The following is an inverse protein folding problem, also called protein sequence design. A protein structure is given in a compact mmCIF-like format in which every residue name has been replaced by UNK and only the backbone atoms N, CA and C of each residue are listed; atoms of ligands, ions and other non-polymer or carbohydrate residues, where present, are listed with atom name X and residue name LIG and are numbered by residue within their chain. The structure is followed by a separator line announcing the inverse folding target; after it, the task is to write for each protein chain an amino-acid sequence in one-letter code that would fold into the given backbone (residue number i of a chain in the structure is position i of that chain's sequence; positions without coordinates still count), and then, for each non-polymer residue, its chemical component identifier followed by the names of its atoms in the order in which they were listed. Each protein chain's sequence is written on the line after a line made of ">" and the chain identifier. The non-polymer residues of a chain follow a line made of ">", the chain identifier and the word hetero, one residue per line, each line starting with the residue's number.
data_IF_488653881596
#
_entry.id   IF_488653881596
#
_cell.length_a   1.000
_cell.length_b   1.000
_cell.length_c   1.000
_cell.angle_alpha   90.00
_cell.angle_beta   90.00
_cell.angle_gamma   90.00
#
_symmetry.space_group_name_H-M   'P 1'
#
loop_
_entity.id
_entity.type
_entity.pdbx_description
1 polymer ?
#
# COMPACT_ATOMS: atom_id res chain seq x y z
N UNK A 1 -9.40 7.32 -11.59
CA UNK A 1 -9.95 6.07 -10.88
C UNK A 1 -8.80 4.54 -12.09
N UNK A 2 -7.47 4.73 -11.37
CA UNK A 2 -7.00 3.52 -12.41
C UNK A 2 -7.43 2.12 -11.62
N UNK A 3 -8.01 1.90 -10.54
CA UNK A 3 -8.56 0.68 -10.16
C UNK A 3 -9.54 0.54 -10.87
N UNK A 4 -10.32 1.09 -11.59
CA UNK A 4 -11.43 1.06 -12.66
C UNK A 4 -10.97 -0.29 -13.97
N UNK A 5 -9.45 0.16 -14.43
CA UNK A 5 -8.78 -0.43 -15.58
C UNK A 5 -8.96 -1.88 -15.13
N UNK A 6 -8.57 -2.48 -13.91
CA UNK A 6 -9.00 -3.88 -13.56
C UNK A 6 -10.35 -4.81 -14.10
N UNK A 7 -11.39 -3.81 -14.29
CA UNK A 7 -12.77 -4.52 -14.94
C UNK A 7 -13.00 -4.07 -16.54
N UNK A 8 -12.54 -2.65 -16.77
CA UNK A 8 -12.45 -2.21 -18.48
C UNK A 8 -11.44 -2.37 -19.15
N UNK A 9 -10.31 -2.62 -18.80
CA UNK A 9 -9.23 -3.17 -19.63
C UNK A 9 -8.00 -4.23 -18.67
N UNK A 10 -8.53 -4.91 -18.60
CA UNK A 10 -7.69 -6.27 -17.36
C UNK A 10 -6.32 -6.11 -18.33
N UNK A 11 -6.42 -6.22 -19.58
CA UNK A 11 -4.94 -6.68 -20.26
C UNK A 11 -4.21 -5.94 -20.07
N UNK A 12 -4.30 -4.56 -20.24
CA UNK A 12 -3.61 -3.48 -19.08
C UNK A 12 -2.57 -4.05 -18.09
N UNK A 13 -3.61 -4.14 -17.37
CA UNK A 13 -2.91 -4.36 -15.86
C UNK A 13 -2.55 -5.81 -15.45
N UNK A 14 -2.65 -6.69 -16.62
CA UNK A 14 -1.86 -8.31 -16.67
C UNK A 14 -0.87 -7.82 -17.52
N UNK A 15 -0.75 -7.09 -18.57
CA UNK A 15 0.60 -6.74 -19.17
C UNK A 15 1.62 -6.10 -18.09
N UNK A 16 0.93 -5.25 -17.73
CA UNK A 16 2.07 -4.64 -16.13
C UNK A 16 2.35 -5.41 -15.76
N UNK A 17 2.14 -6.55 -14.77
CA UNK A 17 1.65 -7.70 -13.86
C UNK A 17 3.57 -8.58 -14.48
N UNK A 18 3.26 -8.53 -15.82
CA UNK A 18 3.65 -9.44 -16.77
C UNK A 18 5.42 -8.90 -17.21
N UNK A 19 5.40 -7.66 -17.30
CA UNK A 19 6.76 -6.83 -17.43
C UNK A 19 7.28 -6.70 -15.88
N UNK A 20 6.83 -6.74 -15.03
CA UNK A 20 7.18 -6.73 -13.69
C UNK A 20 8.13 -8.28 -13.48
N UNK A 21 7.53 -8.80 -13.41
CA UNK A 21 7.65 -10.86 -13.38
C UNK A 21 8.90 -10.98 -14.59
N UNK A 22 8.79 -10.66 -15.35
CA UNK A 22 9.44 -10.39 -16.74
C UNK A 22 11.03 -9.87 -16.04
N UNK A 23 10.98 -8.73 -15.39
CA UNK A 23 11.90 -8.08 -15.25
C UNK A 23 12.87 -8.98 -13.50
N UNK A 24 12.18 -9.49 -12.94
CA UNK A 24 12.56 -10.82 -11.93
C UNK A 24 11.84 -10.80 -10.87
N UNK A 25 10.96 -9.46 -10.81
CA UNK A 25 10.04 -9.46 -9.18
C UNK A 25 9.47 -11.02 -8.72
N UNK A 26 9.94 -10.69 -7.76
CA UNK A 26 9.46 -12.02 -6.70
C UNK A 26 7.76 -12.00 -6.01
N UNK A 27 7.56 -10.69 -5.51
CA UNK A 27 6.28 -10.25 -5.51
C UNK A 27 5.46 -8.97 -6.33
N UNK A 28 4.46 -8.92 -6.59
CA UNK A 28 3.89 -7.90 -7.43
C UNK A 28 2.94 -7.56 -6.67
N UNK A 29 2.14 -6.58 -6.87
CA UNK A 29 1.20 -5.52 -5.83
C UNK A 29 -0.24 -5.29 -7.02
N UNK A 30 -1.48 -5.66 -6.30
CA UNK A 30 -2.52 -5.58 -6.82
C UNK A 30 -2.54 -4.07 -7.12
N UNK A 31 -3.36 -3.63 -8.20
CA UNK A 31 -4.00 -2.34 -8.83
C UNK A 31 -4.82 -2.01 -7.68
N UNK A 32 -5.18 -1.75 -6.72
CA UNK A 32 -5.90 -1.73 -5.40
C UNK A 32 -5.53 -0.32 -4.63
N UNK A 33 -4.79 -0.01 -4.92
CA UNK A 33 -4.32 0.99 -4.20
C UNK A 33 -6.02 2.20 -3.66
N UNK A 34 -6.76 2.51 -4.67
CA UNK A 34 -8.02 3.63 -4.32
C UNK A 34 -9.34 2.76 -4.09
N UNK A 35 -9.33 1.05 -4.07
CA UNK A 35 -10.44 0.70 -4.21
C UNK A 35 -10.87 0.03 -3.14
N UNK A 36 -10.90 1.04 -2.04
CA UNK A 36 -12.10 1.31 -0.79
C UNK A 36 -13.01 1.37 -0.92
N UNK A 37 -14.35 0.99 -0.71
CA UNK A 37 -15.39 1.91 -0.75
C UNK A 37 -15.70 3.48 -0.03
N UNK A 38 -14.48 3.71 1.05
CA UNK A 38 -15.07 5.00 0.96
C UNK A 38 -13.99 6.13 0.09
N UNK A 39 -12.81 5.26 -0.67
CA UNK A 39 -12.26 6.10 -2.08
C UNK A 39 -12.92 6.21 -3.31
N UNK A 40 -13.95 5.30 -3.30
CA UNK A 40 -14.61 4.83 -4.75
C UNK A 40 -15.49 5.84 -4.29
N UNK A 41 -16.29 6.41 -3.28
CA UNK A 41 -17.32 7.59 -3.29
C UNK A 41 -17.01 8.65 -3.74
N UNK A 42 -15.62 9.11 -3.81
CA UNK A 42 -15.54 10.29 -4.99
C UNK A 42 -15.71 9.65 -6.19
N UNK A 43 -15.70 8.84 -7.24
CA UNK A 43 -15.80 8.86 -8.03
C UNK A 43 -17.30 8.43 -8.29
N UNK A 44 -18.22 8.09 -7.19
CA UNK A 44 -19.44 7.73 -7.14
C UNK A 44 -19.82 6.31 -7.60
N UNK A 45 -18.94 5.46 -7.19
CA UNK A 45 -19.02 3.77 -7.35
C UNK A 45 -18.37 2.98 -6.11
N UNK A 46 -18.88 3.15 -5.09
CA UNK A 46 -18.28 2.51 -3.62
C UNK A 46 -18.54 0.98 -3.59
N UNK A 47 -19.77 0.60 -4.90
CA UNK A 47 -20.72 -0.02 -4.94
C UNK A 47 -19.02 -1.63 -5.90
N UNK A 48 -18.51 -0.52 -6.41
CA UNK A 48 -17.94 -1.79 -7.39
C UNK A 48 -16.50 -1.80 -6.40
N UNK A 49 -16.11 -1.29 -5.40
CA UNK A 49 -15.09 -1.01 -4.32
C UNK A 49 -14.31 -2.91 -4.30
N UNK A 50 -15.67 -3.92 -3.96
CA UNK A 50 -15.26 -5.15 -3.86
C UNK A 50 -14.98 -6.09 -5.27
N UNK A 51 -15.66 -5.72 -6.42
CA UNK A 51 -15.84 -6.37 -7.41
C UNK A 51 -14.05 -5.95 -8.25
N UNK A 52 -13.72 -4.52 -7.87
CA UNK A 52 -12.43 -4.43 -8.25
C UNK A 52 -11.26 -5.06 -7.55
N UNK A 53 -11.30 -5.06 -5.80
CA UNK A 53 -10.52 -5.89 -4.97
C UNK A 53 -10.12 -7.46 -6.03
N UNK A 54 -11.32 -8.02 -6.12
CA UNK A 54 -11.46 -9.63 -6.46
C UNK A 54 -11.01 -9.51 -7.94
N UNK A 55 -11.20 -8.48 -8.81
CA UNK A 55 -10.93 -8.49 -10.59
C UNK A 55 -8.96 -8.22 -10.28
N UNK A 56 -8.65 -7.38 -9.83
CA UNK A 56 -6.93 -6.68 -9.53
C UNK A 56 -5.98 -8.12 -9.04
N UNK A 57 -6.91 -8.60 -7.68
CA UNK A 57 -6.40 -9.79 -7.06
C UNK A 57 -5.78 -11.08 -8.47
N UNK A 58 -6.80 -11.41 -8.67
CA UNK A 58 -7.12 -12.78 -9.94
C UNK A 58 -6.29 -12.46 -11.00
N UNK A 59 -6.17 -10.76 -11.62
CA UNK A 59 -5.21 -10.36 -12.18
C UNK A 59 -3.37 -10.69 -12.00
N UNK A 60 -3.38 -10.29 -11.06
CA UNK A 60 -1.95 -10.42 -10.70
C UNK A 60 -1.71 -11.95 -10.38
N UNK A 61 -2.72 -12.66 -9.51
CA UNK A 61 -2.45 -14.32 -9.28
C UNK A 61 -2.55 -14.75 -10.55
N UNK A 62 -3.42 -14.55 -11.59
CA UNK A 62 -2.58 -15.40 -13.09
C UNK A 62 -0.97 -15.02 -13.46
N UNK A 63 -0.59 -13.45 -13.44
CA UNK A 63 0.55 -12.97 -14.01
C UNK A 63 1.64 -14.11 -13.15
N UNK A 64 1.37 -14.00 -11.84
CA UNK A 64 2.26 -14.96 -11.01
C UNK A 64 2.18 -16.29 -11.40
N UNK A 65 1.19 -17.08 -11.62
CA UNK A 65 1.10 -18.34 -12.09
C UNK A 65 1.88 -18.77 -13.36
N UNK A 66 1.88 -17.74 -14.29
CA UNK A 66 2.67 -17.73 -15.59
C UNK A 66 4.07 -17.96 -15.32
N UNK A 67 4.25 -17.27 -14.22
CA UNK A 67 5.80 -16.87 -14.09
C UNK A 67 6.43 -17.83 -13.02
N UNK A 68 6.06 -18.44 -12.39
CA UNK A 68 5.97 -19.12 -10.69
C UNK A 68 6.88 -20.27 -11.66
N UNK A 69 7.78 -20.80 -10.47
CA UNK A 69 8.45 -21.92 -11.00
C UNK A 69 8.57 -22.81 -9.68
N UNK A 70 8.82 -24.08 -9.37
CA UNK A 70 9.42 -24.37 -7.78
C UNK A 70 10.54 -23.83 -7.38
N UNK A 71 11.45 -23.55 -8.20
CA UNK A 71 13.01 -22.73 -7.65
C UNK A 71 12.63 -21.22 -7.37
N UNK A 72 11.41 -20.91 -8.03
CA UNK A 72 11.29 -19.10 -8.13
C UNK A 72 9.45 -19.06 -7.79
N UNK A 73 9.27 -18.80 -6.58
CA UNK A 73 7.54 -18.65 -6.88
C UNK A 73 7.18 -17.57 -6.74
N UNK A 74 6.93 -17.30 -7.09
CA UNK A 74 5.68 -15.50 -7.30
C UNK A 74 4.63 -15.47 -6.42
N UNK A 75 4.58 -14.19 -5.65
CA UNK A 75 3.31 -14.04 -5.12
C UNK A 75 2.32 -12.24 -4.99
N UNK A 76 1.53 -12.29 -4.89
CA UNK A 76 0.71 -11.21 -4.93
C UNK A 76 0.36 -10.56 -3.47
N UNK A 77 0.94 -9.19 -3.60
CA UNK A 77 0.69 -8.49 -2.34
C UNK A 77 -0.73 -7.83 -2.95
N UNK A 78 -1.75 -8.18 -2.22
CA UNK A 78 -3.18 -7.36 -1.75
C UNK A 78 -2.62 -5.64 -1.70
N UNK A 79 -2.66 -4.70 -1.96
CA UNK A 79 -2.42 -3.37 -1.60
C UNK A 79 -3.56 -2.96 -1.14
N UNK A 80 -3.32 -2.02 0.44
CA UNK A 80 -4.66 -1.64 0.82
C UNK A 80 -3.73 -0.08 1.27
N UNK A 81 -3.88 0.68 0.23
CA UNK A 81 -4.04 2.00 0.35
C UNK A 81 -4.66 2.86 1.31
N UNK A 82 -3.82 3.81 1.56
CA UNK A 82 -4.65 5.37 2.01
C UNK A 82 -5.96 5.56 1.85
N UNK A 83 -7.02 6.01 2.09
CA UNK A 83 -8.52 6.96 1.61
C UNK A 83 -8.16 8.19 1.54
N UNK A 84 -8.81 9.25 0.45
CA UNK A 84 -8.78 10.66 0.74
C UNK A 84 -9.57 11.18 1.91
N UNK A 85 -9.87 10.81 2.50
CA UNK A 85 -10.26 11.02 4.31
C UNK A 85 -9.42 10.55 4.96
N UNK A 86 -9.21 11.39 6.34
CA UNK A 86 -8.54 10.87 7.55
C UNK A 86 -9.45 10.97 8.68
N UNK A 87 -9.12 9.81 9.61
CA UNK A 87 -9.26 9.85 11.01
C UNK A 87 -8.90 10.71 12.24
N UNK A 88 -7.45 11.08 11.92
CA UNK A 88 -6.83 11.90 12.71
C UNK A 88 -6.54 13.21 12.18
N UNK A 89 -6.52 13.93 11.34
CA UNK A 89 -6.35 15.19 10.05
C UNK A 89 -7.53 15.55 10.51
N UNK A 90 -7.63 17.18 10.92
CA UNK A 90 -9.02 18.20 10.59
C UNK A 90 -9.54 18.21 9.33
N UNK A 91 -10.54 18.05 8.40
CA UNK A 91 -10.86 18.66 7.29
C UNK A 91 -11.30 20.12 7.17
N UNK A 92 -11.06 20.78 8.43
CA UNK A 92 -11.26 22.41 8.53
C UNK A 92 -10.81 22.86 9.59
N UNK A 93 -9.91 23.63 8.76
CA UNK A 93 -8.60 24.46 9.79
C UNK A 93 -9.47 25.27 10.79
N UNK A 94 -10.71 25.43 10.97
CA UNK A 94 -10.82 26.53 12.19
C UNK A 94 -11.93 25.62 12.69
N UNK A 95 -12.44 24.77 13.23
CA UNK A 95 -12.48 23.08 13.64
C UNK A 95 -11.41 21.81 13.56
N UNK A 96 -10.82 22.02 14.66
CA UNK A 96 -9.46 21.02 14.81
C UNK A 96 -10.03 19.33 15.41
N UNK A 97 -11.28 19.66 15.96
CA UNK A 97 -12.28 18.15 16.27
C UNK A 97 -12.60 17.97 14.69
N UNK A 98 -13.20 18.39 13.74
CA UNK A 98 -13.66 17.87 12.49
C UNK A 98 -13.14 17.21 12.06
N UNK A 99 -14.03 15.70 11.63
CA UNK A 99 -13.79 14.71 11.17
C UNK A 99 -14.39 14.45 9.76
N UNK A 100 -14.36 13.64 8.85
CA UNK A 100 -15.28 13.46 7.53
C UNK A 100 -15.38 11.99 7.39
N UNK A 101 -14.78 11.23 8.26
CA UNK A 101 -15.01 9.72 8.53
C UNK A 101 -14.31 9.22 9.69
N UNK A 102 -15.25 8.21 10.23
CA UNK A 102 -14.93 7.96 11.58
C UNK A 102 -13.96 6.40 11.45
N UNK A 103 -13.75 5.85 12.74
CA UNK A 103 -13.14 4.69 12.99
C UNK A 103 -13.52 3.37 12.15
N UNK A 104 -14.42 3.50 12.04
CA UNK A 104 -15.73 2.34 11.64
C UNK A 104 -16.22 2.32 10.87
N UNK A 105 -16.15 3.60 10.03
CA UNK A 105 -16.61 3.42 8.26
C UNK A 105 -15.08 3.18 8.06
N UNK A 106 -14.20 3.02 8.60
CA UNK A 106 -12.88 2.94 7.51
C UNK A 106 -12.79 1.47 7.92
N UNK A 107 -12.84 0.95 8.90
CA UNK A 107 -12.58 -0.31 9.44
C UNK A 107 -13.74 -1.36 8.39
N UNK A 108 -14.79 -1.07 7.77
CA UNK A 108 -16.32 -1.33 6.95
C UNK A 108 -15.54 -1.38 5.77
N UNK A 109 -14.93 -0.43 5.17
CA UNK A 109 -14.31 -0.06 4.06
C UNK A 109 -13.10 -1.08 3.71
N UNK A 110 -11.98 -0.93 4.80
CA UNK A 110 -10.80 -1.75 4.27
C UNK A 110 -11.46 -3.18 5.13
N UNK A 111 -12.43 -3.84 5.63
CA UNK A 111 -12.76 -4.99 5.70
C UNK A 111 -13.16 -5.85 4.08
N UNK A 112 -14.10 -4.69 3.37
CA UNK A 112 -14.50 -5.29 2.32
C UNK A 112 -13.13 -5.24 1.14
N UNK A 113 -12.44 -4.43 1.23
CA UNK A 113 -11.25 -4.53 0.48
C UNK A 113 -10.37 -6.07 0.72
N UNK A 114 -9.79 -6.40 2.30
CA UNK A 114 -9.36 -7.56 2.25
C UNK A 114 -10.06 -8.60 1.96
N UNK A 115 -11.19 -8.64 2.02
CA UNK A 115 -12.23 -9.74 1.77
C UNK A 115 -11.86 -10.08 0.38
N UNK A 116 -11.98 -9.06 -0.67
CA UNK A 116 -11.94 -9.25 -1.66
C UNK A 116 -10.52 -9.59 -2.51
N UNK A 117 -9.75 -8.84 -2.01
CA UNK A 117 -8.12 -9.07 -2.18
C UNK A 117 -7.76 -10.41 -1.99
N UNK A 118 -8.42 -10.97 -1.18
CA UNK A 118 -8.48 -12.67 -0.17
C UNK A 118 -8.64 -13.81 -1.72
N UNK A 119 -10.30 -13.14 -1.67
CA UNK A 119 -11.01 -14.16 -2.38
C UNK A 119 -10.18 -14.05 -3.87
N UNK A 120 -9.64 -13.25 -4.36
CA UNK A 120 -9.12 -13.05 -5.79
C UNK A 120 -7.68 -13.79 -5.53
N UNK A 121 -6.66 -14.31 -4.55
CA UNK A 121 -5.88 -15.08 -4.28
C UNK A 121 -4.56 -14.25 -3.99
N UNK A 122 -4.84 -13.28 -3.16
CA UNK A 122 -3.85 -12.09 -2.61
C UNK A 122 -2.89 -13.68 -1.95
N UNK A 123 -1.72 -13.32 -1.42
CA UNK A 123 -0.84 -14.23 -0.39
C UNK A 123 -0.48 -13.39 0.24
N UNK A 124 -0.40 -11.92 0.56
CA UNK A 124 -0.17 -11.67 1.85
C UNK A 124 -0.83 -9.80 1.69
N UNK A 125 -1.15 -9.10 2.79
CA UNK A 125 -1.59 -7.82 2.49
C UNK A 125 -0.46 -6.64 2.58
N UNK A 126 -0.43 -5.72 2.13
CA UNK A 126 0.24 -4.82 1.77
C UNK A 126 -0.32 -3.44 2.22
N UNK A 127 -0.06 -2.69 3.38
CA UNK A 127 -1.20 -1.40 4.09
C UNK A 127 0.44 -0.64 3.71
N UNK A 128 -0.05 -0.07 2.78
CA UNK A 128 1.31 0.73 2.17
C UNK A 128 0.82 2.69 2.25
N UNK A 129 1.46 3.28 1.77
CA UNK A 129 1.76 4.61 1.78
C UNK A 129 1.26 5.54 2.60
N UNK A 130 1.26 5.02 4.05
CA UNK A 130 0.44 5.05 5.25
C UNK A 130 1.28 6.74 5.68
N UNK A 131 0.40 8.06 5.81
CA UNK A 131 0.79 9.04 6.31
C UNK A 131 -0.27 9.55 7.19
N UNK A 132 -1.39 8.35 7.98
CA UNK A 132 -2.42 8.56 8.69
C UNK A 132 -2.04 7.17 9.55
N UNK A 133 -1.62 7.35 11.04
CA UNK A 133 -1.29 5.89 12.12
C UNK A 133 -2.83 5.71 11.79
N UNK A 134 -4.08 6.12 12.53
CA UNK A 134 -5.01 5.84 12.71
C UNK A 134 -5.86 5.25 11.69
N UNK A 135 -5.88 5.84 10.56
CA UNK A 135 -6.26 5.03 9.00
C UNK A 135 -5.34 3.48 9.04
N UNK A 136 -4.06 3.63 9.15
CA UNK A 136 -3.46 2.48 9.13
C UNK A 136 -4.20 1.08 10.32
N UNK A 137 -4.19 1.97 11.41
CA UNK A 137 -4.94 1.10 12.82
C UNK A 137 -6.31 -0.07 12.18
N UNK A 138 -6.91 1.44 11.67
CA UNK A 138 -8.80 0.43 10.70
C UNK A 138 -8.16 -0.15 9.89
N UNK A 139 -6.99 -0.68 9.23
CA UNK A 139 -7.03 -1.24 8.02
C UNK A 139 -6.29 -2.90 8.79
N UNK A 140 -5.77 -2.72 9.77
CA UNK A 140 -4.92 -3.80 10.47
C UNK A 140 -6.09 -4.07 11.22
N UNK A 141 -6.52 -3.81 12.03
CA UNK A 141 -7.95 -3.90 12.48
C UNK A 141 -8.93 -4.26 11.92
N UNK A 142 -9.09 -4.07 10.44
CA UNK A 142 -10.06 -4.95 9.75
C UNK A 142 -9.69 -6.46 8.96
N UNK A 143 -8.07 -6.67 8.84
CA UNK A 143 -7.35 -7.20 8.63
C UNK A 143 -7.45 -8.75 9.80
N UNK A 144 -7.20 -8.07 10.72
CA UNK A 144 -7.63 -8.41 12.36
C UNK A 144 -8.72 -9.50 12.20
N UNK A 145 -9.43 -9.05 12.33
CA UNK A 145 -11.17 -9.29 12.16
C UNK A 145 -11.32 -10.59 11.05
N UNK A 146 -10.48 -10.11 10.20
CA UNK A 146 -11.17 -10.95 8.92
C UNK A 146 -10.31 -12.06 9.38
N UNK A 147 -9.18 -12.42 9.67
CA UNK A 147 -8.19 -13.62 10.12
C UNK A 147 -8.65 -14.21 11.26
N UNK A 148 -10.02 -13.48 12.15
CA UNK A 148 -10.76 -13.79 13.46
C UNK A 148 -11.73 -15.11 13.21
N UNK A 149 -12.65 -14.16 12.33
CA UNK A 149 -13.82 -14.89 11.54
C UNK A 149 -13.37 -16.27 10.53
N UNK A 150 -12.07 -16.41 9.89
CA UNK A 150 -12.15 -17.10 8.89
C UNK A 150 -11.32 -17.99 9.28
N UNK A 151 -10.28 -17.97 9.97
CA UNK A 151 -9.34 -18.52 10.64
C UNK A 151 -7.84 -18.62 9.82
N UNK A 152 -8.01 -17.71 8.83
CA UNK A 152 -6.95 -17.51 7.85
C UNK A 152 -6.16 -16.84 8.61
N UNK A 153 -4.62 -17.04 7.99
CA UNK A 153 -3.50 -15.98 8.25
C UNK A 153 -3.11 -15.66 7.62
N UNK A 154 -2.65 -14.58 6.72
CA UNK A 154 -1.68 -14.20 5.73
C UNK A 154 -0.61 -13.34 6.22
N UNK A 155 1.25 -13.43 6.11
CA UNK A 155 1.47 -12.24 6.21
C UNK A 155 1.02 -10.89 6.07
N UNK A 156 1.22 -9.81 6.60
CA UNK A 156 1.23 -8.58 6.29
C UNK A 156 2.71 -7.92 6.27
N UNK A 157 2.70 -7.21 5.44
CA UNK A 157 3.98 -5.73 5.18
C UNK A 157 3.17 -4.64 5.35
N UNK A 158 3.73 -3.60 6.01
CA UNK A 158 3.53 -2.64 6.46
C UNK A 158 4.58 -1.18 5.81
N UNK A 159 3.91 -0.41 4.99
CA UNK A 159 5.03 0.93 4.35
C UNK A 159 4.10 1.75 4.55
N UNK A 160 5.39 3.02 5.38
CA UNK A 160 5.00 4.38 5.44
C UNK A 160 5.29 5.77 4.46
N UNK A 161 5.20 6.81 4.64
CA UNK A 161 5.09 7.50 3.61
C UNK A 161 5.74 9.35 4.62
N UNK A 162 7.21 9.15 4.09
CA UNK A 162 7.54 10.18 5.10
C UNK A 162 7.51 11.67 3.84
N UNK A 163 6.29 12.73 4.21
CA UNK A 163 5.78 13.15 3.32
C UNK A 163 6.65 14.85 3.17
N UNK A 164 7.72 15.02 4.03
CA UNK A 164 8.92 15.90 4.04
C UNK A 164 9.92 16.07 4.46
N UNK A 165 10.97 17.02 4.23
CA UNK A 165 12.14 17.25 4.80
C UNK A 165 12.79 17.14 6.60
N UNK A 166 10.85 17.23 7.31
CA UNK A 166 10.87 16.67 8.56
C UNK A 166 11.05 15.72 9.28
N UNK A 167 11.09 14.42 8.49
CA UNK A 167 11.32 13.28 8.08
C UNK A 167 10.20 12.75 9.28
N UNK A 168 8.81 12.86 8.79
CA UNK A 168 7.70 12.61 10.04
C UNK A 168 6.62 12.07 8.65
N UNK A 169 5.74 11.30 8.86
CA UNK A 169 4.52 11.64 8.40
C UNK A 169 3.42 12.46 8.33
N UNK A 170 2.90 12.79 8.08
CA UNK A 170 1.18 13.87 7.78
C UNK A 170 0.88 13.58 8.89
N UNK A 171 0.45 12.46 9.65
CA UNK A 171 0.05 12.64 11.14
C UNK A 171 0.96 13.13 12.01
N UNK A 172 2.44 13.42 11.89
CA UNK A 172 2.83 13.79 12.55
C UNK A 172 4.37 12.95 13.16
N UNK A 173 4.06 11.40 12.84
CA UNK A 173 5.02 10.61 14.27
C UNK A 173 5.99 10.43 12.93
N UNK A 174 7.06 10.66 13.56
CA UNK A 174 8.75 10.40 13.44
C UNK A 174 8.93 8.39 12.53
N UNK A 175 9.54 8.08 12.01
CA UNK A 175 9.81 6.91 11.70
C UNK A 175 9.67 6.08 12.69
N UNK A 176 10.60 6.10 13.40
CA UNK A 176 10.79 4.83 15.56
C UNK A 176 9.14 5.17 15.74
N UNK A 177 8.31 6.50 15.81
CA UNK A 177 6.98 6.59 16.13
C UNK A 177 6.31 5.81 15.39
N UNK A 178 6.32 6.07 13.92
CA UNK A 178 5.67 5.33 13.46
C UNK A 178 5.94 3.42 12.99
N UNK A 179 6.81 3.37 13.61
CA UNK A 179 7.15 1.67 13.89
C UNK A 179 6.40 1.14 15.34
N UNK A 180 6.58 2.40 16.40
CA UNK A 180 5.86 1.80 17.17
C UNK A 180 4.60 1.70 17.54
N UNK A 181 3.60 2.43 16.84
CA UNK A 181 2.57 3.06 16.47
C UNK A 181 1.64 1.85 15.97
N UNK A 182 2.30 0.79 15.02
CA UNK A 182 1.99 -0.71 14.37
C UNK A 182 2.94 -1.82 14.46
N UNK A 183 3.93 -1.67 14.83
CA UNK A 183 4.05 -3.39 15.51
C UNK A 183 3.87 -3.74 15.61
N UNK A 184 2.61 -3.87 16.59
CA UNK A 184 1.67 -4.72 17.43
C UNK A 184 0.76 -5.96 16.40
N UNK A 185 1.08 -5.25 14.91
CA UNK A 185 0.68 -5.79 13.85
C UNK A 185 1.23 -7.27 13.73
N UNK A 186 2.50 -7.31 14.55
CA UNK A 186 3.56 -8.52 13.34
C UNK A 186 3.79 -8.57 12.19
N UNK A 187 4.08 -7.40 11.60
CA UNK A 187 4.30 -7.29 10.13
C UNK A 187 5.31 -8.53 9.48
N UNK A 188 5.35 -9.04 8.53
CA UNK A 188 6.87 -9.53 8.30
C UNK A 188 7.96 -8.61 7.24
N UNK A 189 7.62 -7.48 6.72
CA UNK A 189 8.13 -6.38 6.59
C UNK A 189 7.76 -4.98 7.15
N UNK A 190 8.81 -4.23 7.62
CA UNK A 190 7.96 -2.94 7.27
C UNK A 190 8.73 -1.42 7.29
N UNK A 191 8.14 -0.91 6.84
CA UNK A 191 8.88 0.18 5.62
C UNK A 191 8.81 1.03 4.77
N UNK A 192 9.40 2.46 3.86
CA UNK A 192 8.94 3.47 3.71
C UNK A 192 8.78 3.16 2.16
N UNK A 193 8.12 4.25 1.55
CA UNK A 193 7.37 4.01 0.21
C UNK A 193 7.21 5.63 -0.03
N UNK A 194 7.23 6.00 -1.36
CA UNK A 194 6.53 7.06 -1.70
C UNK A 194 7.20 8.11 -1.54
N UNK A 195 7.24 9.82 -2.09
CA UNK A 195 7.18 10.96 -1.54
C UNK A 195 8.36 11.12 -1.90
N UNK A 196 9.57 10.60 -1.22
CA UNK A 196 11.11 11.02 -1.62
C UNK A 196 11.71 9.96 -2.50
N UNK A 197 12.35 10.37 -3.58
CA UNK A 197 13.38 9.62 -4.30
C UNK A 197 14.62 9.12 -3.08
N UNK A 198 15.03 7.57 -4.22
CA UNK A 198 16.39 7.16 -2.94
C UNK A 198 17.15 7.19 -2.11
N UNK A 199 17.79 8.77 -2.38
CA UNK A 199 19.17 9.17 -1.70
C UNK A 199 18.03 9.95 -0.50
N UNK A 200 17.03 10.85 -0.68
CA UNK A 200 16.62 11.38 0.68
C UNK A 200 16.19 10.42 1.27
N UNK A 201 15.46 9.04 1.03
CA UNK A 201 15.07 8.01 2.24
C UNK A 201 15.89 7.24 2.81
N UNK A 202 17.08 7.24 2.20
CA UNK A 202 18.22 6.55 2.93
C UNK A 202 18.23 6.36 4.32
N UNK A 203 18.21 8.22 4.87
CA UNK A 203 18.43 8.06 6.02
C UNK A 203 17.36 7.44 7.05
N UNK A 204 16.59 7.63 6.39
CA UNK A 204 15.15 7.14 7.15
C UNK A 204 15.03 5.57 7.26
N UNK A 205 15.16 4.81 6.28
CA UNK A 205 15.41 3.58 6.32
C UNK A 205 16.85 3.01 6.91
N UNK A 206 17.32 3.83 7.39
CA UNK A 206 18.90 3.25 7.98
C UNK A 206 18.67 3.80 9.59
N UNK A 207 17.38 4.49 10.09
CA UNK A 207 16.74 4.45 11.28
C UNK A 207 15.51 3.44 11.64
N UNK A 208 14.84 3.42 10.87
CA UNK A 208 14.15 1.73 10.87
C UNK A 208 14.64 0.68 10.70
N UNK A 209 15.99 0.78 10.45
CA UNK A 209 16.98 -0.75 10.20
C UNK A 209 17.36 -0.86 11.47
N UNK A 210 17.69 0.15 12.35
CA UNK A 210 18.14 0.04 13.63
C UNK A 210 16.91 -0.27 14.81
N UNK A 211 16.19 0.20 14.59
CA UNK A 211 14.77 0.02 15.84
C UNK A 211 13.54 -0.90 15.43
N UNK A 212 13.38 -1.36 14.09
CA UNK A 212 12.32 -2.66 13.79
C UNK A 212 13.51 -3.89 14.33
N UNK A 213 12.38 -4.91 14.47
CA UNK A 213 12.76 -6.47 14.81
C UNK A 213 12.32 -7.30 13.79
N UNK A 214 11.91 -6.60 12.33
CA UNK A 214 11.71 -7.33 11.39
C UNK A 214 12.32 -6.81 10.26
N UNK A 215 11.77 -7.41 8.95
CA UNK A 215 12.88 -7.02 7.52
C UNK A 215 11.98 -5.67 7.19
N UNK A 216 13.16 -4.84 6.76
CA UNK A 216 13.43 -3.30 6.32
C UNK A 216 12.52 -3.06 4.66
N UNK A 217 11.52 -3.16 4.40
CA UNK A 217 11.15 -2.69 2.65
C UNK A 217 11.12 -1.34 2.40
N UNK A 218 11.81 -1.31 1.17
CA UNK A 218 11.77 0.34 0.85
C UNK A 218 11.73 0.13 -0.95
N UNK A 219 10.76 1.26 -1.23
CA UNK A 219 10.27 1.17 -3.13
C UNK A 219 9.83 3.08 -2.71
N UNK A 220 11.10 3.63 -3.03
CA UNK A 220 11.45 5.16 -3.14
C UNK A 220 10.67 5.31 -4.56
N UNK A 221 10.35 6.79 -4.63
CA UNK A 221 9.90 7.16 -5.83
C UNK A 221 11.42 7.73 -7.06
N UNK A 222 11.16 7.85 -8.37
CA UNK A 222 12.29 8.18 -9.11
C UNK A 222 13.16 9.19 -9.04
N UNK A 223 12.56 10.25 -7.68
CA UNK A 223 12.80 11.67 -7.21
C UNK A 223 11.76 12.21 -7.83
N UNK A 224 12.01 14.02 -7.94
CA UNK A 224 10.82 14.63 -8.34
C UNK A 224 10.25 14.25 -10.21
N UNK A 225 9.30 14.90 -10.14
CA UNK A 225 8.88 14.81 -11.75
C UNK A 225 9.90 15.72 -12.26
N UNK A 226 10.66 15.73 -13.62
CA UNK A 226 11.54 16.90 -14.02
C UNK A 226 11.40 16.42 -15.40
N UNK A 227 10.64 17.36 -16.00
CA UNK A 227 10.32 17.52 -17.61
C UNK A 227 11.54 17.76 -18.97
N UNK A 228 12.87 17.69 -18.08
CA UNK A 228 14.42 18.27 -18.16
C UNK A 228 15.14 17.18 -18.88
N UNK A 229 14.63 15.80 -17.89
CA UNK A 229 14.91 14.58 -17.79
C UNK A 229 14.65 13.97 -19.01
N UNK A 230 15.47 13.29 -19.56
CA UNK A 230 14.98 11.89 -20.54
C UNK A 230 14.17 11.08 -20.14
N UNK A 231 14.21 10.87 -19.02
CA UNK A 231 13.36 10.05 -17.99
C UNK A 231 11.96 10.31 -17.50
N UNK A 232 11.97 12.12 -17.43
CA UNK A 232 10.66 12.68 -16.88
C UNK A 232 10.90 12.80 -15.35
N UNK A 233 11.97 12.20 -14.84
CA UNK A 233 12.50 12.40 -13.69
C UNK A 233 13.76 12.76 -13.24
N UNK A 234 14.05 13.01 -11.83
CA UNK A 234 15.20 13.32 -10.99
C UNK A 234 16.19 12.11 -11.41
N UNK A 235 15.82 10.98 -10.47
CA UNK A 235 16.37 9.68 -10.42
C UNK A 235 16.53 8.92 -11.05
N UNK A 236 17.77 8.14 -11.84
CA UNK A 236 17.94 6.92 -12.39
C UNK A 236 17.96 5.67 -11.90
N UNK A 237 17.89 4.56 -12.45
CA UNK A 237 17.90 3.29 -11.55
C UNK A 237 19.18 3.21 -10.93
N UNK A 238 20.29 3.52 -11.43
CA UNK A 238 21.40 3.34 -10.68
C UNK A 238 21.55 3.89 -9.47
N UNK A 239 20.74 5.22 -9.37
CA UNK A 239 20.65 5.92 -8.00
C UNK A 239 19.87 4.92 -7.06
N UNK A 240 18.96 4.25 -7.44
CA UNK A 240 18.45 3.32 -6.71
C UNK A 240 18.80 2.21 -6.21
N UNK A 241 19.81 1.97 -6.80
CA UNK A 241 20.24 0.68 -6.64
C UNK A 241 21.78 0.99 -5.99
N UNK A 242 22.00 2.00 -5.59
CA UNK A 242 23.07 2.22 -4.42
C UNK A 242 22.74 2.49 -3.41
#
# INVERSE_FOLDING_TARGET
>A
NNELLNLTHPEIILDIHRQYLAAGADIIETNTFGATSVAQDDYKMPELAREMNVAAAKLARQACDEFSTPDKPRFVAGAVGPTPKTASISPDVNDPGARNVTFDQLRISYREQVEGLYEGGADVFLVETIFDTLNAKAALFAIDEFFDETGVRLPIMISGTVTDASGRILSGQTVEAFWNSLRHAKPLTFGLNCALGATLMRPYIAELAKVCDVAVSCYPNAGLPNPMSDTGFDETPEVTAQ
#
